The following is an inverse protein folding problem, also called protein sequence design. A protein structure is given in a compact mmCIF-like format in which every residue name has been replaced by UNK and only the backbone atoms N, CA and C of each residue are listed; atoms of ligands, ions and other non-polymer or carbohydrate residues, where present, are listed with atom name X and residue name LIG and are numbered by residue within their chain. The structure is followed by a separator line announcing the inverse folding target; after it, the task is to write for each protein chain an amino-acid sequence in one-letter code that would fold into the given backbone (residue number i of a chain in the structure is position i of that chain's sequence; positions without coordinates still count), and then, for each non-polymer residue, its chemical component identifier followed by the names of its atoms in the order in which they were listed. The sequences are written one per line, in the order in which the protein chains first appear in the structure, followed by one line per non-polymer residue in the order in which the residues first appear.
data_IF_639585837470
#
_entry.id   IF_639585837470
#
_cell.length_a   1.000
_cell.length_b   1.000
_cell.length_c   1.000
_cell.angle_alpha   90.00
_cell.angle_beta   90.00
_cell.angle_gamma   90.00
#
_symmetry.space_group_name_H-M   'P 1'
#
loop_
_entity.id
_entity.type
_entity.pdbx_description
1 polymer ?
#
# COMPACT_ATOMS: atom_id res chain seq x y z
N UNK A 1 -22.35 -6.47 -4.46
CA UNK A 1 -21.28 -7.43 -3.24
C UNK A 1 -19.79 -7.06 -3.47
N UNK A 2 -18.83 -6.76 -2.53
CA UNK A 2 -17.84 -6.01 -3.08
C UNK A 2 -16.95 -6.86 -3.67
N UNK A 3 -15.97 -6.35 -4.75
CA UNK A 3 -14.56 -6.99 -5.43
C UNK A 3 -13.79 -7.66 -5.02
N UNK A 4 -13.66 -7.21 -3.34
CA UNK A 4 -12.62 -7.44 -2.92
C UNK A 4 -13.07 -9.06 -1.69
N UNK A 5 -12.84 -10.32 -1.47
CA UNK A 5 -13.43 -11.15 -0.59
C UNK A 5 -13.19 -10.93 0.96
N UNK A 6 -11.99 -9.53 1.07
CA UNK A 6 -11.81 -9.46 2.44
C UNK A 6 -11.76 -8.43 2.54
N UNK A 7 -12.74 -7.66 2.16
CA UNK A 7 -13.22 -5.95 2.29
C UNK A 7 -14.19 -5.81 3.47
N UNK A 8 -14.42 -6.88 3.83
CA UNK A 8 -15.51 -7.17 5.90
C UNK A 8 -14.30 -6.78 6.39
N UNK A 9 -12.71 -7.21 6.82
CA UNK A 9 -11.62 -7.64 7.39
C UNK A 9 -10.83 -6.93 7.24
N UNK A 10 -10.37 -6.40 6.27
CA UNK A 10 -9.22 -5.98 5.67
C UNK A 10 -9.18 -3.95 6.05
N UNK A 11 -8.60 -3.68 7.41
CA UNK A 11 -8.59 -2.59 7.01
C UNK A 11 -7.70 -1.37 6.05
N UNK A 12 -7.46 -2.03 4.87
CA UNK A 12 -7.21 -1.15 3.68
C UNK A 12 -8.20 -0.32 3.18
N UNK A 13 -9.74 -1.13 3.15
CA UNK A 13 -10.65 0.02 2.41
C UNK A 13 -12.19 0.01 3.15
N UNK A 14 -12.41 0.85 3.59
CA UNK A 14 -13.62 0.91 4.38
C UNK A 14 -15.38 0.95 3.73
N UNK A 15 -14.97 1.93 2.61
CA UNK A 15 -16.09 1.39 1.43
C UNK A 15 -16.61 0.80 0.45
N UNK A 16 -15.71 -0.21 0.00
CA UNK A 16 -15.92 -1.45 -1.18
C UNK A 16 -17.27 -1.93 -1.08
N UNK A 17 -18.09 -1.85 -0.17
CA UNK A 17 -19.51 -2.36 0.00
C UNK A 17 -20.43 -1.37 -0.33
N UNK A 18 -19.82 0.04 -0.78
CA UNK A 18 -21.01 1.18 -1.34
C UNK A 18 -20.65 1.10 -2.69
N UNK A 19 -21.88 1.57 -3.03
CA UNK A 19 -21.96 1.69 -4.93
C UNK A 19 -21.00 2.90 -5.19
N UNK A 20 -19.68 2.78 -5.66
CA UNK A 20 -19.68 4.20 -6.40
C UNK A 20 -19.89 5.44 -6.40
N UNK A 21 -21.46 5.62 -6.96
CA UNK A 21 -21.84 6.68 -6.53
C UNK A 21 -22.53 7.07 -5.65
N UNK A 22 -22.67 6.54 -4.93
CA UNK A 22 -23.40 6.34 -3.49
C UNK A 22 -21.96 7.49 -2.54
N UNK A 23 -20.87 6.61 -2.63
CA UNK A 23 -19.86 7.27 -2.36
C UNK A 23 -19.46 8.40 -2.71
N UNK A 24 -19.36 9.27 -4.16
CA UNK A 24 -19.63 10.18 -4.33
C UNK A 24 -20.24 11.29 -3.75
N UNK A 25 -21.61 10.77 -3.88
CA UNK A 25 -22.88 10.93 -3.17
C UNK A 25 -22.37 11.77 -1.62
N UNK A 26 -22.00 11.49 -0.85
CA UNK A 26 -21.96 11.03 0.65
C UNK A 26 -20.38 12.04 1.03
N UNK A 27 -19.56 12.15 0.12
CA UNK A 27 -18.53 12.75 -0.11
C UNK A 27 -18.45 14.36 -0.51
N UNK A 28 -19.74 14.27 -1.17
CA UNK A 28 -20.04 15.45 -1.27
C UNK A 28 -21.19 16.47 -0.16
N UNK A 29 -21.74 15.53 0.09
CA UNK A 29 -22.68 15.95 1.22
C UNK A 29 -22.13 16.08 2.38
N UNK A 30 -21.02 15.43 3.24
CA UNK A 30 -19.47 15.67 3.89
C UNK A 30 -19.28 16.74 3.50
N UNK A 31 -18.39 17.48 2.46
CA UNK A 31 -18.14 18.48 2.25
C UNK A 31 -19.21 19.80 2.32
N UNK A 32 -20.08 19.86 2.02
CA UNK A 32 -20.73 20.77 2.24
C UNK A 32 -21.40 20.64 3.63
N UNK A 33 -21.97 19.68 4.43
CA UNK A 33 -21.84 20.07 5.78
C UNK A 33 -20.91 20.10 6.61
N UNK A 34 -19.74 20.39 6.10
CA UNK A 34 -18.51 20.89 7.12
C UNK A 34 -18.08 22.33 6.98
N UNK A 35 -18.56 22.60 5.52
CA UNK A 35 -17.79 24.04 4.87
C UNK A 35 -19.63 24.78 5.58
N UNK A 36 -20.90 24.42 5.92
CA UNK A 36 -22.18 25.56 5.77
C UNK A 36 -22.31 24.77 7.64
N UNK A 37 -22.37 24.04 8.33
CA UNK A 37 -22.50 23.93 9.44
C UNK A 37 -20.81 24.19 10.54
N UNK A 38 -20.12 23.82 9.73
CA UNK A 38 -18.74 23.97 10.84
C UNK A 38 -18.05 24.96 10.60
N UNK A 39 -17.90 25.67 9.47
CA UNK A 39 -16.84 26.50 8.72
C UNK A 39 -18.01 27.54 8.55
N UNK A 40 -19.52 27.84 8.83
CA UNK A 40 -20.23 28.35 8.67
C UNK A 40 -20.10 29.72 7.47
N UNK A 41 -19.38 29.07 6.37
CA UNK A 41 -19.61 29.79 5.21
C UNK A 41 -21.38 29.77 4.28
N UNK A 42 -21.48 30.86 4.30
CA UNK A 42 -22.27 30.89 3.56
C UNK A 42 -22.28 31.42 2.23
N UNK A 43 -23.10 30.98 1.24
CA UNK A 43 -23.43 31.53 -0.19
C UNK A 43 -22.02 30.77 -1.50
N UNK A 44 -21.72 29.83 -1.18
CA UNK A 44 -21.14 29.33 -2.10
C UNK A 44 -22.00 28.17 -3.35
N UNK A 45 -21.75 28.44 -4.54
CA UNK A 45 -22.06 27.22 -5.56
C UNK A 45 -21.09 26.08 -5.75
N UNK A 46 -21.48 25.07 -5.14
CA UNK A 46 -21.42 23.38 -4.99
C UNK A 46 -21.42 23.08 -6.60
N UNK A 47 -20.26 22.77 -6.73
CA UNK A 47 -20.12 22.06 -8.22
C UNK A 47 -20.49 20.36 -8.26
N UNK A 48 -20.84 19.90 -8.84
CA UNK A 48 -21.12 18.07 -9.12
C UNK A 48 -19.27 17.97 -8.41
N UNK A 49 -19.17 17.07 -7.84
CA UNK A 49 -18.00 16.01 -7.34
C UNK A 49 -17.82 15.82 -8.54
N UNK A 50 -16.00 15.90 -8.83
CA UNK A 50 -15.60 15.37 -10.25
C UNK A 50 -14.90 13.14 -9.58
N UNK A 51 -15.70 12.60 -10.30
CA UNK A 51 -15.08 11.41 -10.12
C UNK A 51 -13.98 11.33 -10.39
N UNK A 52 -13.27 9.78 -9.81
CA UNK A 52 -12.33 9.66 -10.03
C UNK A 52 -12.28 8.35 -11.83
N UNK A 53 -11.66 8.76 -12.25
CA UNK A 53 -11.49 7.72 -13.73
C UNK A 53 -11.81 6.46 -12.98
N UNK A 54 -10.91 5.77 -11.89
CA UNK A 54 -10.95 4.00 -11.74
C UNK A 54 -11.00 4.57 -10.53
N UNK A 55 -11.89 3.15 -10.28
CA UNK A 55 -12.49 2.55 -8.85
C UNK A 55 -11.04 1.47 -8.22
N UNK A 56 -10.85 1.03 -8.97
CA UNK A 56 -9.99 0.10 -8.57
C UNK A 56 -8.49 0.16 -9.39
N UNK A 57 -7.49 -0.64 -8.75
CA UNK A 57 -5.67 -0.41 -9.52
C UNK A 57 -5.68 1.16 -9.49
N UNK A 58 -5.72 1.94 -9.12
CA UNK A 58 -5.57 3.51 -9.05
C UNK A 58 -4.26 3.91 -8.12
N UNK A 59 -4.25 3.25 -6.60
CA UNK A 59 -3.02 3.51 -6.34
C UNK A 59 -1.71 2.89 -6.33
N UNK A 60 -0.68 4.04 -6.51
CA UNK A 60 0.48 4.11 -7.18
C UNK A 60 1.40 3.07 -6.02
N UNK A 61 1.10 3.44 -4.17
CA UNK A 61 1.69 2.58 -3.56
C UNK A 61 0.76 2.19 -2.44
N UNK A 62 1.36 1.12 -1.80
CA UNK A 62 0.60 0.32 -1.01
C UNK A 62 1.66 -0.24 0.17
N UNK A 63 1.26 -0.81 1.13
CA UNK A 63 2.15 -1.15 2.59
C UNK A 63 1.54 -1.88 3.38
N UNK A 64 2.45 -3.06 2.98
CA UNK A 64 1.78 -4.42 3.46
C UNK A 64 2.78 -4.53 4.77
N UNK A 65 1.98 -5.23 5.71
CA UNK A 65 2.34 -6.09 7.05
C UNK A 65 3.22 -7.38 7.51
N UNK A 66 3.97 -7.91 7.50
CA UNK A 66 4.32 -9.01 7.84
C UNK A 66 3.91 -9.83 8.99
N UNK A 67 3.27 -10.76 9.49
CA UNK A 67 2.66 -11.33 10.74
C UNK A 67 2.59 -12.39 11.12
N UNK A 68 3.54 -13.39 12.25
CA UNK A 68 3.22 -14.64 12.78
C UNK A 68 2.09 -14.93 13.40
N UNK A 69 1.56 -13.93 13.53
CA UNK A 69 -0.30 -14.04 14.49
C UNK A 69 -1.04 -13.57 13.34
N UNK A 70 -1.15 -14.03 12.18
CA UNK A 70 -2.45 -13.70 11.38
C UNK A 70 -4.09 -13.62 12.13
N UNK A 71 -4.99 -12.95 11.43
CA UNK A 71 -6.51 -12.93 11.59
C UNK A 71 -6.54 -14.39 11.57
N UNK A 72 -7.23 -15.33 11.90
CA UNK A 72 -8.07 -16.02 11.73
C UNK A 72 -9.90 -15.23 12.02
N UNK A 73 -10.38 -16.64 11.11
CA UNK A 73 -11.93 -16.59 10.74
C UNK A 73 -12.70 -17.16 11.84
N UNK A 74 -13.66 -17.17 12.02
CA UNK A 74 -14.20 -17.89 13.10
C UNK A 74 -14.64 -19.20 13.06
N UNK A 75 -15.20 -19.73 11.54
CA UNK A 75 -14.58 -21.26 11.10
C UNK A 75 -13.41 -21.62 11.82
N UNK A 76 -12.33 -20.47 11.17
CA UNK A 76 -11.10 -21.24 11.91
C UNK A 76 -10.63 -21.60 13.08
N UNK A 77 -11.04 -20.72 13.98
CA UNK A 77 -11.38 -20.70 15.54
C UNK A 77 -11.97 -21.95 15.97
N UNK A 78 -13.12 -22.09 15.74
CA UNK A 78 -14.21 -22.99 16.04
C UNK A 78 -13.95 -24.36 15.30
N UNK A 79 -12.62 -24.21 14.46
CA UNK A 79 -12.25 -25.84 13.69
C UNK A 79 -11.61 -26.75 14.96
N UNK A 80 -11.97 -27.82 14.75
CA UNK A 80 -10.68 -28.51 15.57
C UNK A 80 -9.47 -29.34 14.51
N UNK A 81 -9.64 -28.86 13.61
CA UNK A 81 -7.77 -28.49 13.14
C UNK A 81 -6.87 -27.60 13.21
N UNK A 82 -5.81 -28.70 13.28
CA UNK A 82 -4.61 -27.50 13.57
C UNK A 82 -4.44 -26.62 12.48
N UNK A 83 -3.82 -24.92 13.08
CA UNK A 83 -3.81 -24.57 11.95
C UNK A 83 -2.58 -24.52 11.83
N UNK A 84 -2.44 -24.57 10.76
CA UNK A 84 -0.18 -24.97 10.23
C UNK A 84 0.52 -24.11 10.32
N UNK A 85 -0.09 -22.82 9.77
CA UNK A 85 0.86 -21.23 9.64
C UNK A 85 -0.32 -20.36 10.25
N UNK A 86 0.79 -19.26 11.20
CA UNK A 86 -0.21 -18.02 11.56
C UNK A 86 0.67 -17.00 10.62
N UNK A 87 1.30 -17.45 9.73
CA UNK A 87 2.40 -16.29 9.19
C UNK A 87 1.19 -15.41 7.74
N UNK A 88 1.13 -14.39 8.12
CA UNK A 88 0.36 -13.47 7.15
C UNK A 88 1.39 -12.28 6.63
N UNK A 89 0.93 -12.06 5.25
CA UNK A 89 1.38 -10.84 4.45
C UNK A 89 0.33 -9.62 3.69
N UNK A 90 -0.42 -8.72 4.53
CA UNK A 90 -1.04 -8.33 4.20
C UNK A 90 -1.50 -6.73 5.24
N UNK A 91 -2.51 -6.50 5.35
CA UNK A 91 -3.18 -5.33 6.57
C UNK A 91 -3.73 -5.52 7.94
N UNK A 92 -3.31 -4.67 8.58
CA UNK A 92 -4.40 -4.99 10.12
C UNK A 92 -5.60 -4.72 9.61
N UNK A 93 -6.25 -5.57 10.97
CA UNK A 93 -6.97 -5.78 11.18
C UNK A 93 -7.74 -4.48 11.85
N UNK A 94 -8.71 -3.60 11.86
CA UNK A 94 -9.54 -2.20 11.83
C UNK A 94 -9.96 -2.45 13.56
N UNK A 95 -8.86 -1.79 14.57
CA UNK A 95 -8.79 -1.85 16.00
C UNK A 95 -8.25 -3.32 16.28
N UNK A 96 -7.44 -3.89 15.68
CA UNK A 96 -6.07 -4.59 16.16
C UNK A 96 -4.67 -4.75 15.33
N UNK A 97 -4.07 -3.50 16.49
CA UNK A 97 -3.43 -3.67 16.23
C UNK A 97 -1.77 -4.86 15.78
N UNK A 98 -1.80 -5.89 16.41
CA UNK A 98 -0.98 -6.89 16.25
C UNK A 98 -1.98 -8.25 15.29
N UNK A 99 -2.78 -7.65 14.52
CA UNK A 99 -3.61 -8.80 13.86
C UNK A 99 -3.27 -8.48 12.45
N UNK A 100 -3.08 -9.61 11.75
CA UNK A 100 -3.11 -8.87 10.80
C UNK A 100 -3.64 -9.93 9.14
N UNK A 101 -4.60 -9.92 8.34
CA UNK A 101 -5.28 -10.37 7.71
C UNK A 101 -4.09 -10.84 6.77
N UNK A 102 -4.12 -12.12 5.93
CA UNK A 102 -3.59 -12.29 5.20
C UNK A 102 -4.11 -12.80 3.81
N UNK A 103 -3.70 -11.40 2.89
CA UNK A 103 -4.65 -11.34 1.26
C UNK A 103 -3.99 -12.39 0.33
N UNK A 104 -5.37 -12.60 -0.36
CA UNK A 104 -4.85 -13.85 -1.80
C UNK A 104 -4.32 -12.55 -2.98
N UNK A 105 -5.22 -11.24 -3.19
CA UNK A 105 -5.78 -10.55 -3.71
C UNK A 105 -5.34 -9.08 -3.72
N UNK A 106 -5.37 -7.93 -3.86
CA UNK A 106 -5.51 -6.64 -3.41
C UNK A 106 -5.79 -5.99 -4.86
N UNK A 107 -7.17 -5.40 -4.92
CA UNK A 107 -7.39 -4.56 -5.80
C UNK A 107 -7.24 -3.29 -6.25
N UNK A 108 -6.06 -2.86 -5.33
CA UNK A 108 -6.31 -0.94 -5.39
C UNK A 108 -4.63 -0.61 -6.25
N UNK A 109 -4.20 -1.52 -6.33
CA UNK A 109 -3.01 -1.11 -7.44
C UNK A 109 -2.67 -2.28 -8.39
N UNK A 110 -2.14 -2.03 -9.63
CA UNK A 110 -2.13 -2.64 -10.52
C UNK A 110 -1.01 -4.08 -10.50
N UNK A 111 -1.18 -5.20 -11.54
CA UNK A 111 -0.23 -5.82 -11.54
C UNK A 111 1.21 -5.20 -12.06
N UNK A 112 2.27 -5.64 -11.75
CA UNK A 112 2.66 -7.12 -10.51
C UNK A 112 2.53 -6.90 -9.15
N UNK A 113 1.92 -5.77 -8.75
CA UNK A 113 1.83 -5.82 -6.63
C UNK A 113 1.43 -6.98 -6.06
N UNK A 114 0.34 -7.93 -6.36
CA UNK A 114 -0.16 -9.13 -6.33
C UNK A 114 1.23 -9.96 -6.24
N UNK A 115 1.93 -10.43 -7.21
CA UNK A 115 2.57 -11.09 -8.27
C UNK A 115 4.18 -11.23 -7.39
N UNK A 116 4.08 -9.75 -7.04
CA UNK A 116 5.66 -9.29 -6.19
C UNK A 116 5.27 -10.10 -4.81
N UNK A 117 4.24 -9.45 -3.77
CA UNK A 117 3.83 -9.77 -2.54
C UNK A 117 3.66 -11.39 -2.37
N UNK A 118 2.95 -12.16 -3.45
CA UNK A 118 3.13 -13.47 -3.43
C UNK A 118 4.20 -14.16 -3.48
N UNK A 119 4.97 -13.96 -4.37
CA UNK A 119 6.38 -14.28 -4.35
C UNK A 119 7.48 -13.93 -3.20
N UNK A 120 6.89 -13.44 -2.42
CA UNK A 120 7.67 -12.22 -1.29
C UNK A 120 7.39 -13.48 -0.49
N UNK A 121 6.01 -13.60 0.31
CA UNK A 121 6.00 -14.45 0.93
C UNK A 121 6.02 -15.93 0.73
N UNK A 122 6.32 -16.45 -0.13
CA UNK A 122 6.18 -17.89 -0.60
C UNK A 122 7.48 -18.04 -0.29
N UNK A 123 8.49 -17.39 -1.35
CA UNK A 123 10.14 -17.45 -1.11
C UNK A 123 10.14 -17.40 0.62
N UNK A 124 9.67 -16.68 1.32
CA UNK A 124 9.99 -16.66 2.79
C UNK A 124 9.45 -18.25 3.60
N UNK A 125 8.12 -18.49 2.95
CA UNK A 125 7.61 -19.77 3.80
C UNK A 125 8.81 -21.16 3.53
N UNK A 126 9.23 -20.91 1.57
CA UNK A 126 10.01 -22.31 1.56
C UNK A 126 11.21 -22.21 2.46
N UNK A 127 12.01 -20.71 2.68
CA UNK A 127 12.85 -20.69 3.10
C UNK A 127 12.98 -20.41 4.28
N UNK A 128 12.11 -20.76 5.18
CA UNK A 128 12.05 -20.54 6.97
C UNK A 128 12.02 -19.33 7.22
N UNK A 129 11.71 -18.19 6.52
CA UNK A 129 12.15 -16.79 7.14
C UNK A 129 11.14 -16.91 7.88
N UNK A 130 11.42 -15.75 8.84
CA UNK A 130 10.16 -15.63 10.07
C UNK A 130 9.62 -14.32 9.89
N UNK A 131 8.55 -14.50 9.95
CA UNK A 131 7.95 -13.29 9.89
C UNK A 131 7.66 -12.34 11.58
N UNK A 132 7.39 -11.17 11.34
CA UNK A 132 7.68 -10.55 12.29
C UNK A 132 6.31 -10.64 13.77
N UNK A 133 6.51 -10.76 14.88
CA UNK A 133 5.75 -11.37 16.11
C UNK A 133 5.71 -9.38 16.83
N UNK A 134 4.32 -8.70 16.59
CA UNK A 134 4.46 -7.49 17.16
C UNK A 134 4.29 -7.45 18.03
N UNK A 135 3.97 -8.42 19.36
CA UNK A 135 3.89 -8.21 21.19
C UNK A 135 5.21 -9.20 21.41
N UNK A 136 5.60 -10.48 20.58
CA UNK A 136 7.20 -10.68 21.36
C UNK A 136 8.52 -9.92 20.45
N UNK A 137 8.16 -8.81 19.68
CA UNK A 137 9.23 -8.05 19.17
C UNK A 137 10.04 -9.09 18.84
N UNK A 138 9.64 -9.99 17.53
CA UNK A 138 11.06 -11.11 17.08
C UNK A 138 10.54 -11.42 15.80
N UNK A 139 11.69 -11.80 15.06
CA UNK A 139 11.77 -12.37 13.53
C UNK A 139 12.15 -11.26 12.46
N UNK A 140 12.12 -11.93 11.39
CA UNK A 140 12.99 -11.12 10.20
C UNK A 140 12.08 -10.47 9.84
N UNK A 141 10.75 -10.63 8.67
CA UNK A 141 10.43 -10.20 7.98
C UNK A 141 9.33 -9.13 8.49
N UNK A 142 9.31 -7.58 8.85
CA UNK A 142 8.38 -6.71 9.31
C UNK A 142 7.03 -5.84 8.34
N UNK A 143 7.63 -4.95 7.39
CA UNK A 143 6.99 -4.49 6.20
C UNK A 143 7.45 -4.48 4.87
N UNK A 144 6.46 -4.59 4.11
CA UNK A 144 6.50 -4.34 2.49
C UNK A 144 6.35 -3.22 1.96
N UNK A 145 6.57 -2.23 1.17
CA UNK A 145 6.57 -0.85 0.36
C UNK A 145 6.31 -1.37 -1.10
N UNK A 146 5.44 -1.48 -1.70
CA UNK A 146 5.51 -1.11 -3.22
C UNK A 146 5.35 0.25 -3.79
N UNK A 147 6.13 0.74 -4.60
CA UNK A 147 5.42 2.08 -5.25
C UNK A 147 5.82 1.50 -6.66
N UNK A 148 4.91 2.20 -7.52
CA UNK A 148 5.04 2.30 -8.96
C UNK A 148 4.68 3.42 -10.11
N UNK A 149 5.16 3.69 -10.72
CA UNK A 149 4.74 5.06 -11.78
C UNK A 149 3.87 4.39 -13.11
N UNK A 150 3.67 5.41 -13.73
CA UNK A 150 2.64 5.31 -14.88
C UNK A 150 3.06 4.49 -15.70
N UNK A 151 4.84 4.37 -15.88
CA UNK A 151 5.99 3.63 -17.09
C UNK A 151 5.98 2.63 -16.89
N UNK A 152 5.40 1.82 -15.78
CA UNK A 152 5.08 0.14 -14.85
C UNK A 152 6.49 0.06 -14.63
N UNK A 153 7.36 1.18 -13.79
CA UNK A 153 8.67 1.04 -12.97
C UNK A 153 8.05 1.06 -11.58
N UNK A 154 8.99 -0.14 -10.84
CA UNK A 154 8.84 -0.39 -9.75
C UNK A 154 9.58 0.10 -8.70
N UNK A 155 9.48 0.19 -7.78
CA UNK A 155 10.17 0.28 -5.73
C UNK A 155 9.81 -0.41 -5.25
N UNK A 156 10.44 -1.11 -4.57
CA UNK A 156 10.73 -2.13 -3.20
C UNK A 156 11.35 -1.48 -2.34
N UNK A 157 10.21 -1.79 -1.28
CA UNK A 157 11.14 -1.66 0.28
C UNK A 157 11.08 -2.35 1.02
N UNK A 158 11.74 -2.95 1.71
CA UNK A 158 11.73 -4.69 2.71
C UNK A 158 12.19 -3.53 4.87
N UNK A 159 11.29 -3.68 5.04
CA UNK A 159 11.50 -4.21 6.33
C UNK A 159 12.22 -4.75 7.56
N UNK A 160 12.76 -5.00 7.58
CA UNK A 160 13.69 -6.32 8.57
C UNK A 160 13.80 -5.93 9.76
N UNK A 161 13.41 -6.82 11.21
CA UNK A 161 13.27 -6.65 12.61
C UNK A 161 14.87 -7.11 12.35
N UNK A 162 14.84 -8.10 12.67
CA UNK A 162 16.30 -9.12 12.96
C UNK A 162 16.66 -9.74 11.71
N UNK A 163 17.91 -9.53 11.46
CA UNK A 163 18.25 -10.29 9.87
C UNK A 163 19.56 -10.56 10.52
N UNK A 164 20.12 -11.94 11.68
CA UNK A 164 21.81 -11.89 12.06
C UNK A 164 22.46 -12.85 10.50
N UNK A 165 22.09 -13.40 9.86
CA UNK A 165 22.29 -14.01 8.75
C UNK A 165 22.54 -13.44 7.46
N UNK A 166 21.51 -12.56 7.79
CA UNK A 166 21.75 -11.50 5.94
C UNK A 166 20.60 -12.17 5.27
N UNK A 167 19.90 -13.06 5.39
CA UNK A 167 18.82 -14.04 4.83
C UNK A 167 18.00 -13.00 3.83
N UNK A 168 17.19 -12.01 4.80
CA UNK A 168 16.40 -11.04 3.39
C UNK A 168 17.11 -10.30 2.57
N UNK A 169 18.94 -10.49 2.69
CA UNK A 169 19.19 -10.30 1.53
C UNK A 169 19.11 -10.95 0.21
N UNK A 170 19.48 -12.07 0.76
CA UNK A 170 19.00 -13.68 -0.34
C UNK A 170 17.77 -13.13 -0.90
N UNK A 171 16.30 -13.18 -0.02
CA UNK A 171 15.05 -12.66 -0.19
C UNK A 171 15.09 -11.38 -1.36
N UNK A 172 15.71 -10.03 -1.53
CA UNK A 172 16.19 -8.94 -2.14
C UNK A 172 16.58 -9.35 -3.67
N UNK A 173 17.88 -10.54 -3.31
CA UNK A 173 18.69 -11.30 -4.50
C UNK A 173 17.35 -11.43 -5.81
N UNK A 174 16.74 -12.57 -4.94
CA UNK A 174 15.51 -13.61 -5.58
C UNK A 174 14.53 -12.41 -5.78
N UNK A 175 14.06 -11.73 -5.61
CA UNK A 175 13.15 -10.60 -6.27
C UNK A 175 13.47 -10.01 -7.68
N UNK A 176 14.79 -8.98 -6.96
CA UNK A 176 15.56 -8.29 -8.23
C UNK A 176 15.16 -9.25 -9.67
N UNK A 177 16.01 -11.05 -9.14
CA UNK A 177 15.96 -11.56 -10.72
C UNK A 177 14.51 -11.87 -11.36
N UNK A 178 13.58 -12.54 -10.49
CA UNK A 178 12.52 -12.67 -10.56
C UNK A 178 10.97 -10.94 -11.62
N UNK A 179 11.65 -10.27 -10.90
CA UNK A 179 10.80 -8.80 -11.37
C UNK A 179 11.91 -7.55 -11.64
N UNK A 180 12.30 -7.91 -13.04
CA UNK A 180 13.05 -6.93 -13.58
C UNK A 180 12.65 -5.52 -14.07
N UNK A 181 11.47 -5.35 -13.90
CA UNK A 181 10.69 -3.96 -13.58
C UNK A 181 10.68 -3.49 -12.65
N UNK A 182 11.28 -4.26 -11.42
CA UNK A 182 12.07 -3.29 -10.40
C UNK A 182 12.84 -3.06 -10.21
N UNK A 183 12.83 -1.33 -10.37
CA UNK A 183 14.28 -0.47 -11.02
C UNK A 183 15.21 0.11 -9.47
N UNK A 184 14.31 -0.44 -8.36
CA UNK A 184 14.82 0.55 -7.05
C UNK A 184 14.29 -0.37 -5.83
N UNK A 185 15.41 -1.32 -5.48
CA UNK A 185 15.00 -2.09 -4.37
C UNK A 185 15.99 -1.42 -2.91
N UNK A 186 15.28 -0.94 -2.15
CA UNK A 186 15.32 -0.80 -0.94
C UNK A 186 15.38 -1.73 0.42
N UNK A 187 16.24 -1.85 1.68
CA UNK A 187 15.83 -2.45 2.66
C UNK A 187 16.09 -1.04 4.00
N UNK A 188 15.80 -1.45 5.16
CA UNK A 188 16.12 -1.04 6.13
C UNK A 188 15.71 -1.96 7.72
N UNK A 189 16.40 -1.69 8.42
CA UNK A 189 16.23 -2.64 10.15
C UNK A 189 15.63 -1.51 10.47
N UNK A 190 14.30 -2.04 11.17
CA UNK A 190 13.26 -1.51 12.19
C UNK A 190 13.35 -2.35 13.58
N UNK A 191 13.95 -1.58 14.55
CA UNK A 191 13.59 -2.01 15.63
C UNK A 191 12.42 -1.64 16.25
N UNK A 192 12.37 -0.35 16.06
CA UNK A 192 11.21 0.14 16.89
C UNK A 192 10.03 -0.30 17.03
N UNK A 193 8.73 0.65 17.84
CA UNK A 193 7.61 0.40 18.44
C UNK A 193 6.82 0.56 16.73
N UNK A 194 7.03 1.07 15.91
CA UNK A 194 5.89 1.58 14.83
C UNK A 194 6.96 0.98 13.23
N UNK A 195 6.06 1.41 12.09
CA UNK A 195 6.67 0.40 11.41
C UNK A 195 7.20 2.15 10.24
N UNK A 196 7.21 3.25 10.73
CA UNK A 196 7.24 4.56 10.43
C UNK A 196 8.89 4.23 9.17
N UNK A 197 8.98 4.74 7.90
CA UNK A 197 10.15 4.51 6.95
C UNK A 197 11.33 5.96 7.41
N UNK A 198 10.02 7.04 7.65
CA UNK A 198 11.14 8.68 7.77
C UNK A 198 12.07 8.80 8.74
N UNK A 199 12.30 7.77 9.81
CA UNK A 199 13.43 8.24 10.61
C UNK A 199 14.11 6.90 10.38
N UNK A 200 14.35 5.99 9.76
CA UNK A 200 14.91 4.86 9.25
C UNK A 200 16.28 5.30 8.16
N UNK A 201 17.44 4.46 8.74
CA UNK A 201 18.42 4.86 7.28
C UNK A 201 17.75 3.57 6.22
N UNK A 202 17.23 3.94 5.14
CA UNK A 202 17.37 3.19 3.95
C UNK A 202 18.63 3.35 3.27
N UNK A 203 18.85 1.63 3.10
CA UNK A 203 19.82 0.97 2.36
C UNK A 203 19.16 0.47 0.84
N UNK A 204 20.37 1.43 0.22
CA UNK A 204 19.97 0.96 -1.29
C UNK A 204 20.60 -0.74 -1.89
N UNK A 205 19.83 -1.39 -2.01
CA UNK A 205 20.24 -2.76 -2.61
C UNK A 205 20.33 -2.91 -3.85
N UNK A 206 19.28 -2.64 -4.77
CA UNK A 206 19.99 -2.23 -6.08
C UNK A 206 18.88 -1.51 -7.05
N UNK A 207 20.00 -1.02 -7.84
CA UNK A 207 19.50 0.07 -8.88
C UNK A 207 19.14 1.45 -8.78
N UNK A 208 18.31 2.23 -9.43
CA UNK A 208 17.58 3.62 -8.89
C UNK A 208 17.72 4.16 -7.15
N UNK A 209 18.04 5.61 -7.42
CA UNK A 209 17.86 6.15 -5.81
C UNK A 209 16.56 6.43 -5.52
N UNK A 210 15.79 6.88 -6.45
CA UNK A 210 14.15 7.20 -6.96
C UNK A 210 13.42 6.43 -8.54
N UNK A 211 12.16 6.39 -8.48
CA UNK A 211 11.64 6.65 -9.34
C UNK A 211 11.23 7.84 -10.48
N UNK A 212 10.95 7.95 -11.62
CA UNK A 212 10.42 8.93 -12.15
C UNK A 212 8.80 8.70 -12.74
N UNK A 213 8.69 9.90 -11.96
CA UNK A 213 6.92 9.68 -12.18
C UNK A 213 6.87 10.65 -13.36
N UNK A 214 5.89 10.63 -14.27
CA UNK A 214 5.75 11.52 -15.05
C UNK A 214 3.83 12.46 -15.33
N UNK A 215 3.55 13.77 -15.71
CA UNK A 215 2.56 13.91 -15.42
C UNK A 215 2.98 15.17 -16.71
N UNK A 216 1.69 15.31 -17.17
CA UNK A 216 1.11 15.97 -18.27
C UNK A 216 1.28 17.61 -17.66
N UNK A 217 1.85 18.62 -18.31
CA UNK A 217 1.99 20.01 -17.60
C UNK A 217 0.24 20.54 -17.87
N UNK A 218 -0.25 21.07 -16.51
CA UNK A 218 -1.41 21.96 -16.41
C UNK A 218 -1.37 23.04 -17.11
N UNK A 219 -0.30 23.64 -17.12
CA UNK A 219 0.45 24.84 -17.69
C UNK A 219 0.22 25.36 -18.81
N UNK A 220 1.43 24.68 -19.52
CA UNK A 220 1.68 24.26 -20.90
C UNK A 220 1.18 22.88 -21.95
N UNK A 221 0.87 23.22 -22.94
CA UNK A 221 0.05 22.10 -23.70
C UNK A 221 1.03 21.85 -24.19
N UNK A 222 1.10 19.71 -24.12
CA UNK A 222 2.45 19.53 -24.71
C UNK A 222 3.96 19.13 -23.94
N UNK A 223 3.55 20.12 -23.09
CA UNK A 223 4.89 19.54 -21.66
C UNK A 223 4.52 18.61 -20.73
N UNK A 224 5.25 17.34 -20.60
CA UNK A 224 5.50 16.52 -19.76
C UNK A 224 6.27 17.02 -18.37
N UNK A 225 5.84 16.81 -17.46
CA UNK A 225 6.65 17.03 -15.85
C UNK A 225 7.06 16.06 -15.62
N UNK A 226 8.35 15.67 -15.05
CA UNK A 226 8.95 14.57 -14.44
C UNK A 226 9.36 14.78 -12.43
N UNK A 227 8.38 13.61 -12.16
CA UNK A 227 8.63 14.17 -10.53
C UNK A 227 9.99 12.86 -10.25
N UNK A 228 10.37 13.33 -9.45
CA UNK A 228 11.69 12.41 -8.57
C UNK A 228 11.05 11.68 -7.53
N UNK A 229 11.00 11.01 -7.04
CA UNK A 229 10.14 9.75 -6.37
C UNK A 229 10.84 9.24 -5.37
N UNK A 230 11.05 9.06 -4.43
CA UNK A 230 12.30 8.36 -3.85
C UNK A 230 11.62 8.21 -2.82
N UNK A 231 11.89 6.91 -1.70
CA UNK A 231 10.97 6.26 -0.60
C UNK A 231 10.72 6.73 0.43
N UNK A 232 10.96 7.85 0.56
CA UNK A 232 10.18 8.73 1.43
C UNK A 232 9.52 9.81 0.57
N UNK A 233 9.42 9.94 -0.59
CA UNK A 233 9.14 10.91 -0.80
C UNK A 233 7.24 10.82 -0.66
N UNK A 234 6.76 11.71 -0.43
CA UNK A 234 5.15 11.92 -0.86
C UNK A 234 4.80 12.81 -2.36
N UNK A 235 3.78 11.40 -2.33
CA UNK A 235 3.36 11.48 -4.22
C UNK A 235 2.01 11.36 -4.03
N UNK A 236 0.77 12.13 -4.53
CA UNK A 236 -0.23 11.44 -4.45
C UNK A 236 -0.44 9.50 -4.79
N UNK A 237 -1.34 9.39 -4.47
CA UNK A 237 -1.33 7.76 -4.69
C UNK A 237 -2.25 7.66 -5.81
N UNK A 238 -2.90 8.66 -6.06
CA UNK A 238 -3.82 8.37 -7.07
C UNK A 238 -3.52 9.41 -8.41
N UNK A 239 -2.12 8.90 -8.77
CA UNK A 239 -1.72 10.33 -9.88
C UNK A 239 -2.68 10.57 -11.02
N UNK A 240 -3.57 9.69 -11.22
CA UNK A 240 -4.94 9.84 -12.42
C UNK A 240 -5.69 10.63 -11.38
N UNK A 241 -6.19 11.00 -10.93
CA UNK A 241 -7.06 11.72 -9.99
C UNK A 241 -6.92 13.15 -9.06
N UNK A 242 -5.26 13.06 -9.32
CA UNK A 242 -4.14 14.16 -9.01
C UNK A 242 -4.10 15.57 -10.00
N UNK A 243 -3.81 14.26 -11.02
CA UNK A 243 -3.80 15.60 -12.22
C UNK A 243 -5.11 16.05 -12.50
N UNK A 244 -6.88 14.92 -12.18
CA UNK A 244 -7.43 16.31 -12.54
C UNK A 244 -7.71 17.47 -11.32
N UNK A 245 -7.14 16.93 -10.43
CA UNK A 245 -7.36 17.73 -9.10
C UNK A 245 -6.25 19.03 -9.29
N UNK A 246 -5.54 19.06 -10.10
CA UNK A 246 -4.50 20.07 -10.19
C UNK A 246 -5.10 20.98 -11.68
N UNK A 247 -5.75 20.38 -12.41
CA UNK A 247 -6.59 20.89 -13.60
C UNK A 247 -7.38 22.08 -13.11
N UNK A 248 -8.07 21.36 -12.21
CA UNK A 248 -9.46 22.49 -11.30
C UNK A 248 -8.86 23.50 -10.78
N UNK A 249 -7.68 22.91 -10.07
CA UNK A 249 -7.46 24.37 -9.03
C UNK A 249 -6.46 25.73 -10.38
N UNK A 250 -6.58 25.88 -11.49
CA UNK A 250 -5.95 26.35 -12.26
C UNK A 250 -6.88 27.06 -13.34
N UNK A 251 -8.50 26.50 -13.00
CA UNK A 251 -9.03 27.41 -13.80
C UNK A 251 -9.73 28.25 -13.48
#
# INVERSE_FOLDING_TARGET
DPLCKHSEICGGCNWQHVYYSAQLKFKSQEVKDNLERIGKLENGEFLPIISAPNEYRYRNKLEFSFSSNRWLSLEEVNSEKKIESRNALGYHVPGMWDKIIDIDECHLQQEPSNSIRLFVKNYALNNGLTFFHPRDKKGLLRTMMLRSTSENKWMLVLQFFEDPENEGLKLLEAVKLNFPQIVSIYYAHNTKGNDSIYDLDLILFHGKSSLIEKMPSVTSKGRTLSFKVGPKSFYQTNSAQAYVLYCEVLK
#
